data_IF_705758023891
#
_entry.id   IF_705758023891
#
_cell.length_a   1.000
_cell.length_b   1.000
_cell.length_c   1.000
_cell.angle_alpha   90.00
_cell.angle_beta   90.00
_cell.angle_gamma   90.00
#
_symmetry.space_group_name_H-M   'P 1'
#
loop_
_entity.id
_entity.type
_entity.pdbx_description
1 polymer ?
#
# COMPACT_ATOMS: atom_id res chain seq x y z
N UNK A 1 -0.07 -3.13 17.28
CA UNK A 1 -0.04 -3.45 15.78
C UNK A 1 1.01 -3.36 14.89
N UNK A 2 1.31 -4.11 14.06
CA UNK A 2 2.15 -4.36 12.73
C UNK A 2 1.76 -3.62 11.41
N UNK A 3 2.59 -2.40 11.51
CA UNK A 3 2.50 -1.49 10.49
C UNK A 3 3.70 -1.61 9.74
N UNK A 4 3.68 -1.67 8.13
CA UNK A 4 4.12 -1.21 7.23
C UNK A 4 4.38 -0.13 6.73
N UNK A 5 5.75 0.48 6.51
CA UNK A 5 5.73 2.29 6.19
C UNK A 5 6.71 2.14 4.98
N UNK A 6 6.52 2.54 3.67
CA UNK A 6 6.89 2.39 2.67
C UNK A 6 7.41 4.13 1.92
N UNK A 7 8.29 4.57 2.84
CA UNK A 7 8.59 5.94 2.26
C UNK A 7 9.50 6.11 1.01
N UNK A 8 8.64 7.00 0.46
CA UNK A 8 9.44 7.07 -0.86
C UNK A 8 10.21 8.50 -1.27
N UNK A 9 11.17 8.87 -0.07
CA UNK A 9 11.86 9.17 -0.22
C UNK A 9 12.88 9.25 1.34
N UNK A 10 13.93 9.02 1.01
CA UNK A 10 15.52 9.23 2.07
C UNK A 10 15.22 9.97 2.34
N UNK A 11 15.09 11.52 2.29
CA UNK A 11 15.24 12.83 2.67
C UNK A 11 14.23 13.12 4.07
N UNK A 12 15.13 13.55 4.93
CA UNK A 12 14.92 13.93 6.40
C UNK A 12 14.15 15.16 5.97
N UNK A 13 12.70 15.39 5.81
CA UNK A 13 12.43 16.84 5.17
C UNK A 13 10.76 16.34 5.85
N UNK A 14 9.99 17.27 4.91
CA UNK A 14 8.33 17.20 5.51
C UNK A 14 7.89 16.24 5.14
N UNK A 15 8.12 15.54 4.21
CA UNK A 15 7.02 14.05 4.35
C UNK A 15 7.81 12.85 5.61
N UNK A 16 9.28 12.99 5.76
CA UNK A 16 9.45 12.29 7.24
C UNK A 16 8.87 12.88 8.22
N UNK A 17 8.04 14.21 8.62
CA UNK A 17 8.20 15.00 10.00
C UNK A 17 6.74 14.66 9.03
N UNK A 18 5.64 14.12 8.92
CA UNK A 18 4.89 13.89 8.40
C UNK A 18 4.14 12.43 9.21
N UNK A 19 5.27 11.81 8.78
CA UNK A 19 5.25 10.11 9.20
C UNK A 19 5.66 10.23 11.22
N UNK A 20 6.86 10.91 11.59
CA UNK A 20 6.75 11.03 12.97
C UNK A 20 5.75 11.40 13.64
N UNK A 21 4.70 12.29 12.82
CA UNK A 21 3.76 13.09 13.85
C UNK A 21 2.48 11.10 13.90
N UNK A 22 2.48 11.02 12.68
CA UNK A 22 1.41 9.72 12.58
C UNK A 22 2.10 8.27 13.85
N UNK A 23 3.47 8.09 12.99
CA UNK A 23 4.04 7.03 14.41
C UNK A 23 3.19 7.33 15.82
N UNK A 24 4.04 8.51 16.29
CA UNK A 24 3.78 9.40 17.98
C UNK A 24 2.51 9.47 17.72
N UNK A 25 1.77 9.44 17.27
CA UNK A 25 -0.02 9.33 17.41
C UNK A 25 -0.58 7.76 17.51
N UNK A 26 0.06 7.24 17.29
CA UNK A 26 -0.09 5.71 16.92
C UNK A 26 0.24 4.95 18.11
N UNK A 27 1.18 5.01 18.23
CA UNK A 27 2.07 4.74 19.41
C UNK A 27 1.45 5.33 21.07
N UNK A 28 0.44 6.99 20.63
CA UNK A 28 -0.08 7.06 21.65
C UNK A 28 -1.25 6.42 22.18
N UNK A 29 -1.90 5.58 21.13
CA UNK A 29 -3.07 4.56 21.80
C UNK A 29 -2.58 3.30 21.73
N UNK A 30 -1.82 2.90 21.38
CA UNK A 30 -1.43 1.36 21.74
C UNK A 30 0.23 1.51 21.13
N UNK A 31 1.16 0.15 21.54
CA UNK A 31 2.68 -0.16 21.10
C UNK A 31 2.33 -0.61 19.99
N UNK A 32 3.35 0.32 18.80
CA UNK A 32 2.48 -0.69 17.34
C UNK A 32 4.65 -0.87 16.89
N UNK A 33 4.85 -2.17 16.38
CA UNK A 33 5.78 -2.48 15.46
C UNK A 33 5.55 -1.63 13.93
N UNK A 34 6.68 -0.59 13.74
CA UNK A 34 7.04 -0.40 12.09
C UNK A 34 7.82 -1.25 11.64
N UNK A 35 7.48 -1.46 10.10
CA UNK A 35 8.50 -2.40 9.55
C UNK A 35 8.67 -1.24 8.14
N UNK A 36 9.45 -0.15 8.70
CA UNK A 36 10.23 0.95 7.67
C UNK A 36 10.56 0.57 6.71
N UNK A 37 10.32 1.14 5.42
CA UNK A 37 11.43 0.94 3.94
C UNK A 37 11.45 2.00 3.53
N UNK A 38 12.95 2.70 3.60
CA UNK A 38 13.26 3.82 2.69
C UNK A 38 13.38 3.70 1.05
N UNK A 39 13.40 4.08 0.15
CA UNK A 39 13.22 4.27 -1.02
C UNK A 39 13.98 5.46 -1.58
N UNK A 40 15.00 4.85 -2.49
CA UNK A 40 15.42 3.55 -2.76
C UNK A 40 16.58 3.14 -2.30
N UNK A 41 16.66 3.22 -0.69
CA UNK A 41 17.43 2.12 0.26
C UNK A 41 16.99 0.36 0.01
N UNK A 42 15.98 0.45 0.41
CA UNK A 42 15.58 -1.03 0.41
C UNK A 42 14.68 -1.20 -0.69
N UNK A 43 14.59 -0.97 -2.00
CA UNK A 43 14.26 -0.85 -3.44
C UNK A 43 15.03 -0.32 -4.50
N UNK A 44 16.49 -0.46 -4.50
CA UNK A 44 16.93 0.35 -5.90
C UNK A 44 16.85 0.29 -6.78
N UNK A 45 15.97 -1.29 -7.55
CA UNK A 45 16.68 -1.42 -8.40
C UNK A 45 15.27 -1.70 -9.26
N UNK A 46 15.13 -1.12 -10.67
CA UNK A 46 14.06 -0.51 -11.15
C UNK A 46 13.46 -2.20 -11.57
N UNK A 47 12.12 -1.97 -11.91
CA UNK A 47 11.50 -3.65 -12.13
C UNK A 47 11.86 -3.50 -13.82
N UNK A 48 12.42 -4.69 -14.37
CA UNK A 48 13.05 -4.86 -15.83
C UNK A 48 11.65 -5.14 -16.63
N UNK A 49 10.53 -5.32 -16.15
CA UNK A 49 9.37 -6.07 -17.30
C UNK A 49 9.75 -6.87 -17.37
N UNK A 50 10.41 -8.52 -17.02
CA UNK A 50 10.66 -9.25 -17.59
C UNK A 50 9.79 -10.40 -17.65
N UNK A 51 8.23 -10.44 -17.01
CA UNK A 51 6.88 -10.82 -16.67
C UNK A 51 7.41 -12.16 -15.88
N UNK A 52 8.78 -13.03 -15.20
CA UNK A 52 9.06 -14.06 -14.39
C UNK A 52 8.06 -13.84 -13.35
N UNK A 53 7.72 -12.35 -12.54
CA UNK A 53 6.79 -12.76 -11.41
C UNK A 53 4.96 -12.81 -11.78
N UNK A 54 5.22 -13.01 -13.27
CA UNK A 54 3.87 -13.94 -13.54
C UNK A 54 3.82 -15.21 -14.09
N UNK A 55 4.77 -15.45 -14.95
CA UNK A 55 5.06 -16.22 -15.47
C UNK A 55 5.54 -17.63 -14.73
N UNK A 56 6.43 -17.73 -13.23
CA UNK A 56 6.75 -18.61 -12.98
C UNK A 56 6.44 -18.48 -11.33
N UNK A 57 6.33 -19.32 -10.71
CA UNK A 57 6.26 -19.88 -9.20
C UNK A 57 4.71 -19.76 -8.98
N UNK A 58 4.40 -20.33 -7.61
CA UNK A 58 3.19 -20.37 -6.66
C UNK A 58 2.63 -19.54 -6.54
N UNK A 59 3.35 -17.67 -6.02
CA UNK A 59 2.39 -16.43 -5.81
C UNK A 59 3.55 -15.29 -6.90
N UNK A 60 3.01 -14.45 -6.55
CA UNK A 60 3.41 -13.30 -7.35
C UNK A 60 4.73 -12.48 -6.47
N UNK A 61 5.77 -12.59 -7.66
CA UNK A 61 6.85 -12.04 -7.64
C UNK A 61 7.90 -13.16 -6.81
N UNK A 62 7.52 -14.15 -6.71
CA UNK A 62 8.54 -15.24 -6.29
C UNK A 62 10.16 -15.59 -6.94
N UNK A 63 10.10 -15.45 -8.14
CA UNK A 63 10.82 -14.99 -9.39
C UNK A 63 11.34 -14.03 -9.96
N UNK A 64 10.94 -12.43 -9.32
CA UNK A 64 11.51 -11.76 -9.42
C UNK A 64 13.06 -11.64 -9.00
N UNK A 65 13.84 -11.23 -10.49
CA UNK A 65 15.11 -11.00 -10.24
C UNK A 65 15.58 -10.08 -9.10
N UNK A 66 14.85 -9.24 -8.83
CA UNK A 66 14.99 -8.28 -7.86
C UNK A 66 14.50 -8.73 -6.39
N UNK A 67 14.04 -9.95 -6.46
CA UNK A 67 13.73 -10.87 -4.85
C UNK A 67 14.67 -10.62 -3.45
N UNK A 68 15.72 -10.55 -3.44
CA UNK A 68 16.25 -9.79 -2.19
C UNK A 68 16.40 -8.67 -1.99
N UNK A 69 15.06 -7.99 -2.67
CA UNK A 69 14.76 -6.38 -2.32
C UNK A 69 13.08 -6.19 -1.90
N UNK A 70 12.56 -7.34 -2.86
CA UNK A 70 11.15 -7.19 -3.07
C UNK A 70 10.74 -8.12 -1.81
N UNK A 71 11.14 -9.24 -1.75
CA UNK A 71 10.41 -10.40 -0.64
C UNK A 71 10.49 -9.64 0.45
N UNK A 72 11.53 -9.20 1.49
CA UNK A 72 11.31 -8.48 2.52
C UNK A 72 10.52 -7.66 2.63
N UNK A 73 10.34 -6.49 1.97
CA UNK A 73 8.76 -5.77 1.68
C UNK A 73 7.43 -6.60 1.55
N UNK A 74 7.16 -7.74 0.46
CA UNK A 74 6.11 -8.55 0.43
C UNK A 74 6.03 -9.12 1.79
N UNK A 75 6.87 -9.60 2.51
CA UNK A 75 6.69 -10.18 3.91
C UNK A 75 6.12 -9.42 4.86
N UNK A 76 7.01 -8.44 5.30
CA UNK A 76 6.38 -7.11 5.92
C UNK A 76 4.93 -6.96 5.89
N UNK A 77 5.02 -6.70 4.54
CA UNK A 77 3.38 -6.22 4.18
C UNK A 77 2.37 -7.20 4.33
N UNK A 78 2.50 -8.61 4.36
CA UNK A 78 1.94 -9.85 4.84
C UNK A 78 1.38 -9.50 6.07
N UNK A 79 2.49 -9.69 6.61
CA UNK A 79 2.16 -9.79 8.07
C UNK A 79 2.06 -8.46 9.33
N UNK A 80 1.46 -7.20 7.93
CA UNK A 80 1.17 -6.28 8.91
C UNK A 80 -0.76 -5.86 9.11
N UNK A 81 -0.61 -5.46 10.10
CA UNK A 81 -2.40 -5.31 9.98
C UNK A 81 -2.84 -3.94 9.31
N UNK A 82 -1.76 -2.98 8.73
CA UNK A 82 -1.85 -1.64 7.74
C UNK A 82 -0.61 -1.73 7.30
N UNK A 83 -0.87 -0.56 6.31
CA UNK A 83 0.19 -0.29 5.70
C UNK A 83 0.31 1.03 5.29
N UNK A 84 1.28 1.56 5.21
CA UNK A 84 1.54 3.10 4.96
C UNK A 84 2.34 3.65 3.66
N UNK A 85 1.60 4.60 2.89
CA UNK A 85 2.79 4.95 2.10
C UNK A 85 2.92 6.24 1.82
N UNK A 86 4.05 6.64 1.61
CA UNK A 86 4.23 8.03 1.56
C UNK A 86 5.14 8.39 0.29
N UNK A 87 4.43 9.45 -0.05
CA UNK A 87 5.19 10.13 -1.59
C UNK A 87 5.39 11.40 -1.31
N UNK A 88 6.64 12.26 -1.56
CA UNK A 88 6.32 13.73 -2.08
C UNK A 88 5.75 13.72 -3.28
N UNK A 89 5.62 15.04 -3.79
CA UNK A 89 4.93 15.40 -5.18
C UNK A 89 6.67 16.05 -5.48
N UNK A 90 6.67 15.10 -7.16
CA UNK A 90 7.68 15.39 -8.15
C UNK A 90 7.45 15.78 -9.20
N UNK A 91 7.23 16.54 -10.10
CA UNK A 91 6.91 16.76 -11.65
C UNK A 91 5.39 16.25 -11.41
N UNK A 92 4.59 16.91 -10.66
CA UNK A 92 2.99 16.71 -10.55
C UNK A 92 2.71 14.99 -10.59
N UNK A 93 3.40 13.92 -9.99
CA UNK A 93 3.25 12.45 -9.93
C UNK A 93 3.94 12.23 -8.82
N UNK A 94 3.67 11.21 -8.25
CA UNK A 94 4.49 10.32 -7.20
C UNK A 94 5.75 10.40 -7.38
N UNK A 95 7.00 10.43 -6.62
CA UNK A 95 8.59 10.13 -6.58
C UNK A 95 8.15 8.34 -7.16
N UNK A 96 9.84 8.51 -8.37
CA UNK A 96 10.18 7.92 -9.48
C UNK A 96 10.14 5.89 -8.14
N UNK A 97 11.00 6.67 -6.87
CA UNK A 97 10.48 5.19 -6.02
C UNK A 97 9.39 4.95 -5.83
N UNK A 98 8.61 5.63 -5.35
CA UNK A 98 6.66 4.86 -5.40
C UNK A 98 6.59 4.21 -6.57
N UNK A 99 6.67 4.60 -7.83
CA UNK A 99 6.49 4.34 -8.72
C UNK A 99 6.97 2.89 -9.16
N UNK A 100 8.33 2.94 -9.00
CA UNK A 100 9.39 1.60 -9.07
C UNK A 100 9.06 0.26 -8.05
N UNK A 101 8.47 1.06 -6.89
CA UNK A 101 7.77 -0.21 -5.91
C UNK A 101 6.32 -0.18 -6.25
N UNK A 102 5.55 0.44 -6.96
CA UNK A 102 4.86 -0.35 -7.33
C UNK A 102 4.58 -1.25 -8.64
N UNK A 103 5.43 -1.06 -9.45
CA UNK A 103 6.01 -1.79 -10.82
C UNK A 103 6.06 -3.32 -10.24
N UNK A 104 7.01 -3.42 -8.88
CA UNK A 104 7.47 -4.82 -8.88
C UNK A 104 6.23 -5.10 -8.28
N UNK A 105 5.18 -4.64 -7.86
CA UNK A 105 4.32 -5.27 -7.15
C UNK A 105 3.10 -5.12 -7.89
N UNK A 106 2.84 -4.93 -8.87
CA UNK A 106 2.13 -5.25 -10.18
C UNK A 106 1.48 -6.84 -10.06
N UNK A 107 2.50 -7.83 -9.77
CA UNK A 107 2.49 -9.28 -9.53
C UNK A 107 0.91 -9.85 -8.54
N UNK A 108 1.05 -8.77 -7.92
CA UNK A 108 -0.36 -9.21 -6.39
C UNK A 108 -1.45 -8.50 -6.80
N UNK A 109 -1.75 -7.83 -8.19
CA UNK A 109 -3.06 -7.21 -8.20
C UNK A 109 -4.04 -8.12 -9.05
N UNK A 110 -5.47 -8.21 -8.26
CA UNK A 110 -6.52 -9.37 -8.48
C UNK A 110 -6.72 -9.44 -10.31
N UNK A 111 -6.00 -9.00 -11.19
CA UNK A 111 -5.68 -9.61 -12.43
C UNK A 111 -4.42 -10.83 -12.69
N UNK A 112 -3.67 -10.98 -11.30
CA UNK A 112 -2.86 -11.73 -11.46
C UNK A 112 -2.97 -13.01 -9.79
N UNK A 113 -2.02 -12.75 -9.08
CA UNK A 113 -1.57 -13.39 -7.88
C UNK A 113 -1.89 -12.50 -6.72
N UNK A 114 -3.50 -12.06 -6.75
CA UNK A 114 -3.73 -11.19 -5.57
C UNK A 114 -3.10 -11.97 -3.95
N UNK A 115 -2.74 -11.35 -3.17
CA UNK A 115 -2.24 -11.73 -1.34
C UNK A 115 -3.75 -11.99 -0.70
N UNK A 116 -4.08 -12.90 -0.25
CA UNK A 116 -5.33 -13.26 0.37
C UNK A 116 -5.50 -11.96 1.58
N UNK A 117 -3.97 -11.58 2.48
CA UNK A 117 -4.01 -10.56 3.25
C UNK A 117 -3.75 -9.34 3.28
N UNK A 118 -4.04 -9.15 2.23
CA UNK A 118 -4.64 -7.59 1.41
C UNK A 118 -5.73 -7.33 1.92
N UNK A 119 -6.80 -8.29 1.50
CA UNK A 119 -8.41 -7.99 1.95
C UNK A 119 -8.76 -7.58 3.14
N UNK A 120 -8.06 -8.14 3.81
CA UNK A 120 -8.24 -7.96 5.50
C UNK A 120 -7.88 -5.99 5.72
N UNK A 121 -6.18 -5.86 5.25
CA UNK A 121 -5.55 -4.62 5.63
C UNK A 121 -6.24 -3.44 5.53
N UNK A 122 -6.04 -1.94 6.48
CA UNK A 122 -5.93 -0.81 6.24
C UNK A 122 -5.20 -0.05 5.34
N UNK A 123 -5.12 0.88 4.64
CA UNK A 123 -4.30 1.58 4.34
C UNK A 123 -4.12 2.89 4.48
N UNK A 124 -3.00 3.95 4.62
CA UNK A 124 -2.89 5.38 4.36
C UNK A 124 -1.77 5.88 4.01
N UNK A 125 -2.53 6.63 3.04
CA UNK A 125 -1.40 7.12 1.77
C UNK A 125 -1.41 8.88 2.49
N UNK A 126 0.23 9.31 1.90
CA UNK A 126 0.07 10.59 2.54
C UNK A 126 1.25 11.00 1.73
N UNK A 127 0.61 12.43 1.09
CA UNK A 127 1.73 13.27 0.08
C UNK A 127 1.67 14.36 0.62
N UNK A 128 3.28 14.67 0.18
CA UNK A 128 3.20 16.48 0.84
C UNK A 128 3.92 17.44 -0.83
N UNK A 129 3.60 18.33 -0.87
CA UNK A 129 3.91 19.64 -1.37
C UNK A 129 4.42 20.60 -1.51
N UNK A 130 5.45 21.44 -1.81
CA UNK A 130 5.98 22.56 -1.55
C UNK A 130 4.78 23.11 -2.33
N UNK A 131 3.82 22.93 -3.20
CA UNK A 131 2.67 23.65 -3.98
C UNK A 131 1.64 23.25 -4.32
N UNK A 132 1.48 22.20 -5.54
CA UNK A 132 0.45 21.61 -5.82
C UNK A 132 0.57 20.21 -6.60
N UNK A 133 -0.45 19.52 -6.48
CA UNK A 133 -0.08 18.14 -7.29
C UNK A 133 -0.45 17.06 -6.27
N UNK A 134 -0.70 17.12 -4.79
CA UNK A 134 -0.99 15.70 -3.77
C UNK A 134 -2.18 15.10 -4.49
N UNK A 135 -3.23 15.22 -4.64
CA UNK A 135 -4.22 14.12 -5.02
C UNK A 135 -3.74 13.90 -6.69
N UNK A 136 -2.82 14.33 -7.40
CA UNK A 136 -2.53 13.52 -8.52
C UNK A 136 -1.47 12.62 -8.17
N UNK A 137 -1.08 12.35 -6.49
CA UNK A 137 -0.15 11.25 -6.22
C UNK A 137 -0.71 10.28 -5.58
N UNK A 138 -1.77 10.80 -4.98
CA UNK A 138 -2.69 9.62 -3.86
C UNK A 138 -3.33 8.86 -4.78
N UNK A 139 -4.00 9.20 -5.81
CA UNK A 139 -5.03 8.71 -6.77
C UNK A 139 -4.14 7.61 -7.27
N UNK A 140 -3.41 7.29 -8.31
CA UNK A 140 -2.63 6.20 -8.53
C UNK A 140 -2.35 5.03 -7.51
N UNK A 141 -1.56 5.46 -6.52
CA UNK A 141 -1.43 4.96 -5.34
C UNK A 141 -2.41 4.05 -4.63
N UNK A 142 -3.67 4.73 -4.62
CA UNK A 142 -5.11 4.69 -4.16
C UNK A 142 -5.47 3.57 -4.75
N UNK A 143 -5.26 4.00 -6.10
CA UNK A 143 -6.15 2.93 -7.13
C UNK A 143 -4.85 1.56 -7.08
N UNK A 144 -3.67 1.28 -6.99
CA UNK A 144 -2.74 0.30 -7.13
C UNK A 144 -3.24 -0.59 -5.84
N UNK A 145 -3.51 0.31 -4.53
CA UNK A 145 -3.97 -0.48 -3.60
C UNK A 145 -4.99 -1.25 -3.43
N UNK A 146 -6.43 -0.75 -4.30
CA UNK A 146 -7.49 -1.61 -4.44
C UNK A 146 -7.48 -2.44 -5.18
N UNK A 147 -6.68 -2.39 -6.13
CA UNK A 147 -6.10 -3.60 -7.22
C UNK A 147 -5.49 -4.76 -6.68
N UNK A 148 -5.08 -4.24 -5.40
CA UNK A 148 -4.40 -5.07 -4.28
C UNK A 148 -5.82 -5.91 -3.41
N UNK A 149 -6.91 -5.53 -3.83
CA UNK A 149 -7.35 -5.77 -3.01
C UNK A 149 -7.92 -5.35 -1.60
N UNK A 150 -7.22 -4.06 -1.18
CA UNK A 150 -7.16 -3.40 -0.35
C UNK A 150 -8.52 -2.80 0.08
N UNK A 151 -9.55 -3.12 1.42
CA UNK A 151 -10.79 -2.41 1.10
C UNK A 151 -10.95 -1.24 1.34
N UNK A 152 -9.69 -0.43 2.65
CA UNK A 152 -9.85 1.06 2.64
C UNK A 152 -8.72 1.59 2.50
N UNK A 153 -8.85 2.81 2.20
CA UNK A 153 -7.34 3.51 1.89
C UNK A 153 -8.11 4.74 2.59
N UNK A 154 -7.24 5.73 3.38
CA UNK A 154 -7.05 6.99 4.01
C UNK A 154 -6.03 7.64 3.25
N UNK A 155 -6.41 8.91 3.36
CA UNK A 155 -5.95 9.38 1.99
C UNK A 155 -5.47 10.58 3.18
N UNK A 156 -4.25 11.43 2.68
CA UNK A 156 -3.49 13.16 3.70
C UNK A 156 -2.92 13.56 2.54
N UNK A 157 -3.16 14.79 2.00
CA UNK A 157 -2.22 15.70 1.17
C UNK A 157 -2.42 17.07 1.90
N UNK A 158 -0.60 17.16 2.05
CA UNK A 158 -0.64 18.24 2.58
C UNK A 158 0.15 19.00 1.89
N UNK A 159 -0.14 20.57 1.37
CA UNK A 159 0.42 21.87 0.73
C UNK A 159 1.31 22.63 1.74
N UNK A 160 2.45 22.26 1.41
CA UNK A 160 3.70 23.11 2.88
C UNK A 160 4.21 24.55 2.40
N UNK A 161 3.60 24.96 1.20
CA UNK A 161 4.04 26.31 0.99
C UNK A 161 5.46 26.31 1.92
N UNK A 162 6.20 25.98 2.23
CA UNK A 162 7.57 26.10 2.48
C UNK A 162 8.76 24.57 2.61
N UNK A 163 10.18 25.19 2.45
CA UNK A 163 11.20 24.47 2.41
C UNK A 163 11.21 23.54 3.28
N UNK A 164 10.75 23.64 4.16
CA UNK A 164 11.11 22.83 5.37
C UNK A 164 9.91 22.76 6.72
N UNK A 165 9.42 21.72 7.42
CA UNK A 165 8.60 22.05 8.09
C UNK A 165 8.18 22.76 9.65
N UNK A 166 10.08 23.28 9.79
CA UNK A 166 9.99 24.10 10.83
C UNK A 166 10.08 26.09 10.47
N UNK A 167 9.85 26.11 8.67
CA UNK A 167 9.61 27.30 8.64
C UNK A 167 8.07 27.48 8.14
N UNK A 168 7.35 26.66 8.73
CA UNK A 168 5.91 26.64 8.62
C UNK A 168 5.45 27.69 9.15
N UNK A 169 4.53 28.87 9.57
CA UNK A 169 3.87 29.65 10.20
C UNK A 169 3.23 28.36 11.24
N UNK A 170 3.18 29.13 12.44
CA UNK A 170 2.80 27.54 13.72
C UNK A 170 1.19 27.57 13.83
N UNK A 171 0.01 28.17 13.50
CA UNK A 171 -0.96 28.00 12.86
C UNK A 171 -1.21 26.92 11.83
N UNK A 172 -0.54 26.80 10.80
CA UNK A 172 -0.44 26.03 9.89
C UNK A 172 0.11 24.80 10.26
N UNK A 173 1.12 24.39 10.78
CA UNK A 173 1.82 23.68 11.57
C UNK A 173 0.74 22.81 12.59
N UNK A 174 0.26 23.53 13.56
CA UNK A 174 -0.93 23.13 14.47
C UNK A 174 -1.83 22.01 13.58
N UNK A 175 -2.62 23.16 12.61
CA UNK A 175 -3.68 21.92 11.34
C UNK A 175 -3.20 21.11 10.96
N UNK A 176 -1.92 21.22 10.49
CA UNK A 176 -1.11 19.81 9.71
C UNK A 176 -1.46 18.91 10.99
N UNK A 177 -0.56 18.85 11.92
CA UNK A 177 -0.55 18.53 12.98
C UNK A 177 -2.36 17.68 13.52
N UNK A 178 -2.83 18.35 13.73
CA UNK A 178 -4.67 17.73 14.10
C UNK A 178 -5.02 16.95 13.13
N UNK A 179 -4.58 17.51 11.68
CA UNK A 179 -5.09 16.47 10.65
C UNK A 179 -4.54 15.13 10.15
N UNK A 180 -3.33 15.25 10.27
CA UNK A 180 -2.12 14.03 10.75
C UNK A 180 -2.70 13.19 11.86
N UNK A 181 -3.27 13.62 13.33
CA UNK A 181 -3.46 12.61 14.09
C UNK A 181 -4.91 12.23 13.67
N UNK A 182 -6.02 12.91 13.27
CA UNK A 182 -6.91 12.66 13.32
C UNK A 182 -7.15 11.44 11.99
N UNK A 183 -6.46 11.45 11.05
CA UNK A 183 -5.81 10.58 9.71
C UNK A 183 -5.57 9.11 10.91
N UNK A 184 -4.53 9.28 11.94
CA UNK A 184 -4.03 8.49 12.32
C UNK A 184 -4.74 7.49 13.23
N UNK A 185 -5.60 8.36 13.98
CA UNK A 185 -7.18 7.53 14.69
C UNK A 185 -7.56 7.28 13.78
N UNK A 186 -8.06 7.61 12.86
CA UNK A 186 -9.46 7.15 12.11
C UNK A 186 -8.60 5.55 11.77
N UNK A 187 -7.08 5.93 10.63
CA UNK A 187 -6.13 4.50 10.75
C UNK A 187 -6.30 3.39 11.70
N UNK A 188 -6.29 3.56 12.72
CA UNK A 188 -6.22 3.09 14.41
C UNK A 188 -7.23 1.72 13.92
N UNK A 189 -8.27 3.18 14.55
CA UNK A 189 -9.70 2.13 14.61
C UNK A 189 -9.76 1.35 13.27
N UNK A 190 -9.45 1.67 12.01
CA UNK A 190 -9.81 0.99 11.24
C UNK A 190 -8.74 -0.17 11.24
N UNK A 191 -7.27 -0.38 11.79
CA UNK A 191 -6.90 -1.85 11.88
C UNK A 191 -7.13 -2.47 12.93
N UNK A 192 -8.28 -1.62 14.04
CA UNK A 192 -8.49 -2.47 15.28
C UNK A 192 -9.81 -3.30 14.87
N UNK A 193 -10.68 -2.67 14.28
CA UNK A 193 -12.31 -3.25 14.08
C UNK A 193 -11.62 -4.54 13.08
N UNK A 194 -11.50 -5.49 13.52
CA UNK A 194 -11.37 -6.82 12.67
C UNK A 194 -12.90 -7.09 11.89
N UNK A 195 -13.61 -6.89 11.84
CA UNK A 195 -15.01 -7.27 11.20
C UNK A 195 -13.93 -6.79 9.34
N UNK A 196 -14.18 -7.79 8.73
CA UNK A 196 -13.24 -7.66 7.47
C UNK A 196 -14.26 -6.87 6.77
N UNK A 197 -14.67 -5.83 6.47
CA UNK A 197 -15.47 -4.93 5.83
C UNK A 197 -14.81 -5.09 4.09
N UNK A 198 -15.70 -5.69 3.54
CA UNK A 198 -15.15 -5.76 1.91
C UNK A 198 -16.36 -4.70 1.18
N UNK A 199 -16.05 -3.54 0.68
CA UNK A 199 -16.77 -2.76 0.09
C UNK A 199 -17.26 -3.43 -1.20
N UNK A 200 -18.39 -2.67 -1.40
CA UNK A 200 -19.11 -3.88 -2.80
C UNK A 200 -18.44 -3.36 -3.92
N UNK A 201 -17.47 -2.19 -4.05
CA UNK A 201 -16.82 -1.93 -5.40
C UNK A 201 -15.33 -2.87 -5.03
N UNK A 202 -14.95 -3.41 -4.05
CA UNK A 202 -13.83 -4.56 -3.52
C UNK A 202 -14.36 -5.80 -4.08
N UNK A 203 -15.62 -6.01 -3.93
CA UNK A 203 -16.38 -7.22 -4.58
C UNK A 203 -16.63 -7.69 -5.73
N UNK A 204 -17.04 -6.69 -6.51
CA UNK A 204 -17.67 -6.24 -7.61
C UNK A 204 -15.85 -6.47 -9.07
N UNK A 205 -14.84 -6.17 -8.26
CA UNK A 205 -13.93 -5.85 -8.71
C UNK A 205 -13.50 -7.33 -8.68
N UNK A 206 -13.24 -7.98 -7.80
CA UNK A 206 -12.81 -9.30 -7.91
C UNK A 206 -13.89 -9.87 -8.47
N UNK A 207 -14.85 -10.11 -8.70
CA UNK A 207 -15.76 -11.03 -9.48
C UNK A 207 -15.49 -10.80 -10.88
N UNK A 208 -14.89 -9.52 -11.38
CA UNK A 208 -14.87 -9.04 -12.51
C UNK A 208 -13.33 -9.82 -13.16
N UNK A 209 -12.26 -10.27 -11.98
CA UNK A 209 -11.20 -11.02 -12.15
C UNK A 209 -11.34 -12.42 -12.45
N UNK A 210 -12.31 -12.80 -11.12
CA UNK A 210 -12.50 -14.12 -11.30
C UNK A 210 -13.21 -14.30 -12.76
N UNK A 211 -13.92 -13.78 -13.05
CA UNK A 211 -14.52 -14.24 -14.03
C UNK A 211 -13.52 -14.34 -15.95
N UNK A 212 -12.70 -13.07 -15.74
CA UNK A 212 -11.44 -12.79 -16.34
C UNK A 212 -10.54 -14.47 -16.18
N UNK A 213 -10.12 -14.90 -15.02
CA UNK A 213 -9.20 -16.44 -14.62
C UNK A 213 -9.91 -17.06 -15.18
N UNK A 214 -11.54 -17.34 -15.03
CA UNK A 214 -11.91 -18.42 -15.35
C UNK A 214 -11.81 -18.64 -17.52
N UNK A 215 -11.48 -17.57 -17.67
CA UNK A 215 -11.49 -17.30 -19.63
C UNK A 215 -10.27 -17.79 -19.56
N UNK A 216 -9.05 -18.19 -18.93
CA UNK A 216 -7.45 -18.57 -19.58
C UNK A 216 -7.66 -20.21 -19.26
N UNK A 217 -6.49 -20.66 -20.20
CA UNK A 217 -6.55 -22.26 -20.52
C UNK A 217 -6.23 -22.32 -19.19
N UNK A 218 -6.64 -23.94 -18.94
CA UNK A 218 -5.82 -24.62 -17.43
C UNK A 218 -4.50 -24.73 -17.80
N UNK A 219 -3.98 -24.39 -16.65
CA UNK A 219 -2.32 -24.56 -16.76
C UNK A 219 -1.93 -23.36 -17.07
N UNK A 220 -2.68 -22.23 -17.39
CA UNK A 220 -1.78 -20.45 -16.86
C UNK A 220 -2.19 -20.46 -15.62
N UNK A 221 -0.66 -20.10 -14.92
CA UNK A 221 -0.39 -19.79 -13.26
C UNK A 221 -1.37 -18.92 -13.04
N UNK A 222 -1.85 -18.01 -13.73
CA UNK A 222 -2.68 -17.44 -12.59
C UNK A 222 -3.96 -17.70 -12.25
N UNK A 223 -4.43 -18.80 -13.40
CA UNK A 223 -5.76 -19.14 -13.19
C UNK A 223 -5.59 -20.69 -11.76
N UNK A 224 -4.34 -21.25 -12.32
CA UNK A 224 -4.25 -22.42 -11.54
C UNK A 224 -3.74 -21.60 -9.80
N UNK A 225 -2.93 -20.59 -9.97
CA UNK A 225 -3.50 -19.65 -8.08
C UNK A 225 -4.89 -19.68 -7.76
N UNK A 226 -5.50 -18.97 -8.51
CA UNK A 226 -7.17 -18.80 -8.10
C UNK A 226 -7.86 -20.07 -7.85
N UNK A 227 -7.38 -21.06 -8.51
CA UNK A 227 -7.96 -22.47 -8.39
C UNK A 227 -7.34 -23.08 -7.37
N UNK A 228 -6.20 -23.37 -7.12
CA UNK A 228 -5.55 -23.47 -5.80
C UNK A 228 -5.98 -22.66 -4.46
N UNK A 229 -6.20 -21.35 -4.53
CA UNK A 229 -7.24 -20.22 -3.48
C UNK A 229 -8.56 -20.64 -3.36
N UNK A 230 -9.37 -21.64 -3.86
CA UNK A 230 -10.70 -22.12 -4.20
C UNK A 230 -11.39 -20.59 -4.67
N UNK A 231 -10.77 -19.88 -5.04
CA UNK A 231 -11.88 -18.66 -5.75
C UNK A 231 -12.53 -18.71 -6.59
N UNK A 232 -12.03 -19.79 -7.52
CA UNK A 232 -12.79 -19.91 -8.93
C UNK A 232 -13.94 -20.75 -8.32
N UNK A 233 -14.41 -21.28 -7.05
CA UNK A 233 -14.98 -22.65 -6.71
C UNK A 233 -15.97 -21.70 -5.75
N UNK A 234 -15.46 -20.66 -5.15
CA UNK A 234 -16.57 -19.82 -4.37
C UNK A 234 -16.00 -19.37 -3.32
N UNK A 235 -14.95 -19.86 -2.82
CA UNK A 235 -14.42 -19.20 -1.69
C UNK A 235 -14.53 -17.12 -2.01
N UNK A 236 -14.13 -17.10 -0.86
CA UNK A 236 -13.86 -15.31 -1.11
C UNK A 236 -12.34 -15.03 -0.01
N UNK A 237 -11.84 -14.24 -0.06
CA UNK A 237 -10.91 -13.71 0.29
C UNK A 237 -10.96 -13.30 1.27
N UNK A 238 -11.81 -12.40 1.72
CA UNK A 238 -12.40 -11.96 2.81
C UNK A 238 -13.38 -12.78 3.93
N UNK A 239 -13.40 -13.97 3.67
CA UNK A 239 -14.58 -14.75 4.65
C UNK A 239 -13.62 -15.50 5.75
N UNK A 240 -12.39 -15.62 5.48
CA UNK A 240 -11.48 -16.82 6.52
C UNK A 240 -10.29 -16.45 7.38
N UNK A 241 -11.38 -14.49 7.61
CA UNK A 241 -10.52 -14.35 9.07
C UNK A 241 -11.14 -14.50 10.40
N UNK A 242 -12.29 -14.74 9.82
CA UNK A 242 -13.32 -15.33 11.57
C UNK A 242 -12.67 -16.31 12.54
N UNK A 243 -11.04 -17.01 12.35
CA UNK A 243 -10.28 -17.58 13.25
C UNK A 243 -9.51 -16.73 14.32
#
# INVERSE_FOLDING_TARGET
>A
MKISVIHGSQRNGNTEKTIEIVKSKLNSLENNDFFDFYLPKDLPMFCCGCFQCLDKGNFGGEFCPHAKYTHPILEAMKNSNGIIITSPVYSLAESGQVKVFLDHFACIFMSHRPLQEMFSKTALVISTTSGAGTKHVIKPIERSLKYWGIPKVYKCGLTIWAKDWSEMPLKKKRKYEKILEQKAYAFYKSMKNKKVYSPLKTKILFSVFRNLMNSYPDGHQDKEYWRVKGWLQGKRPWQEYNL
#
